data_IF_219694131658
#
_entry.id   IF_219694131658
#
_cell.length_a   1.000
_cell.length_b   1.000
_cell.length_c   1.000
_cell.angle_alpha   90.00
_cell.angle_beta   90.00
_cell.angle_gamma   90.00
#
_symmetry.space_group_name_H-M   'P 1'
#
loop_
_entity.id
_entity.type
_entity.pdbx_description
1 polymer ?
#
# COMPACT_ATOMS: atom_id res chain seq x y z
N UNK A 1 -21.27 -0.97 9.92
CA UNK A 1 -20.27 -0.41 8.50
C UNK A 1 -19.18 -0.86 8.76
N UNK A 2 -18.53 -1.42 8.85
CA UNK A 2 -17.59 -2.23 8.61
C UNK A 2 -16.15 -1.26 8.69
N UNK A 3 -15.37 -1.10 9.50
CA UNK A 3 -13.69 -0.19 9.32
C UNK A 3 -12.77 -0.83 8.58
N UNK A 4 -12.46 0.27 8.65
CA UNK A 4 -11.45 0.19 7.13
C UNK A 4 -10.08 -0.89 7.29
N UNK A 5 -9.71 -2.17 6.32
CA UNK A 5 -8.98 -3.24 7.05
C UNK A 5 -7.37 -2.71 6.36
N UNK A 6 -7.47 -2.22 4.81
CA UNK A 6 -6.19 -1.55 4.57
C UNK A 6 -6.26 -0.33 4.46
N UNK A 7 -5.16 0.57 4.84
CA UNK A 7 -4.20 2.11 4.56
C UNK A 7 -3.85 1.91 3.12
N UNK A 8 -4.60 2.85 2.82
CA UNK A 8 -3.74 3.26 1.23
C UNK A 8 -3.68 4.41 1.06
N UNK A 9 -2.10 4.86 1.21
CA UNK A 9 -1.59 6.32 1.19
C UNK A 9 -1.08 6.69 -0.04
N UNK A 10 -0.67 7.93 -0.69
CA UNK A 10 -0.23 8.27 -1.82
C UNK A 10 0.50 9.55 -1.55
N UNK A 11 1.92 9.74 -2.08
CA UNK A 11 2.56 11.30 -2.14
C UNK A 11 2.00 12.56 -2.46
N UNK A 12 1.07 12.12 -3.95
CA UNK A 12 0.28 13.24 -4.10
C UNK A 12 -0.90 12.93 -5.47
N UNK A 13 -1.74 13.87 -5.02
CA UNK A 13 -2.81 13.48 -5.99
C UNK A 13 -2.92 13.32 -7.04
N UNK A 14 -1.72 13.45 -7.79
CA UNK A 14 -1.64 12.87 -8.92
C UNK A 14 -1.41 11.24 -8.73
N UNK A 15 -0.99 10.88 -8.03
CA UNK A 15 -0.95 9.31 -7.82
C UNK A 15 -2.37 8.73 -8.06
N UNK A 16 -3.07 9.56 -7.60
CA UNK A 16 -4.77 8.60 -7.69
C UNK A 16 -5.47 7.95 -8.43
N UNK A 17 -4.78 8.46 -9.67
CA UNK A 17 -5.76 7.08 -10.81
C UNK A 17 -5.04 5.70 -10.70
N UNK A 18 -3.65 5.72 -10.34
CA UNK A 18 -2.85 4.43 -10.48
C UNK A 18 -3.10 3.89 -8.63
N UNK A 19 -3.05 4.48 -7.96
CA UNK A 19 -3.26 4.11 -6.77
C UNK A 19 -4.56 3.26 -6.53
N UNK A 20 -5.52 4.48 -7.07
CA UNK A 20 -7.33 3.50 -6.88
C UNK A 20 -7.40 2.40 -7.60
N UNK A 21 -5.94 1.79 -8.35
CA UNK A 21 -6.47 0.39 -8.84
C UNK A 21 -6.21 -0.81 -7.74
N UNK A 22 -5.58 -0.42 -6.66
CA UNK A 22 -5.39 -1.07 -5.39
C UNK A 22 -6.72 -1.35 -4.67
N UNK A 23 -7.25 0.16 -4.63
CA UNK A 23 -8.88 0.37 -4.14
C UNK A 23 -9.57 -0.90 -5.05
N UNK A 24 -9.60 -0.34 -6.29
CA UNK A 24 -10.40 -0.86 -7.09
C UNK A 24 -10.59 -2.99 -6.45
N UNK A 25 -9.20 -3.18 -7.05
CA UNK A 25 -8.97 -4.67 -6.41
C UNK A 25 -9.27 -4.89 -5.27
N UNK A 26 -9.33 -4.21 -4.35
CA UNK A 26 -10.03 -4.69 -2.60
C UNK A 26 -11.71 -4.45 -2.38
N UNK A 27 -12.52 -3.18 -3.09
CA UNK A 27 -13.01 -3.08 -2.85
C UNK A 27 -13.81 -4.24 -3.29
N UNK A 28 -13.71 -4.55 -4.83
CA UNK A 28 -14.27 -6.25 -5.55
C UNK A 28 -14.11 -7.35 -4.72
N UNK A 29 -13.65 -7.29 -3.82
CA UNK A 29 -13.00 -8.80 -3.05
C UNK A 29 -13.79 -8.14 -1.50
N UNK A 30 -14.40 -7.21 -1.55
CA UNK A 30 -15.56 -6.88 -0.08
C UNK A 30 -14.25 -6.62 0.72
N UNK A 31 -13.48 -5.75 0.29
CA UNK A 31 -12.52 -5.27 1.70
C UNK A 31 -12.80 -3.58 2.05
N UNK A 32 -12.87 -3.27 2.61
CA UNK A 32 -12.55 -1.90 3.45
C UNK A 32 -11.36 -1.12 3.47
N UNK A 33 -11.54 -0.01 2.35
CA UNK A 33 -9.99 0.70 2.70
C UNK A 33 -10.25 2.19 3.11
N UNK A 34 -9.60 2.62 3.83
CA UNK A 34 -8.97 4.00 3.73
C UNK A 34 -8.16 4.60 3.04
N UNK A 35 -8.52 5.68 2.29
CA UNK A 35 -7.16 5.73 0.98
C UNK A 35 -7.21 7.96 1.75
N UNK A 36 -5.61 7.90 2.10
CA UNK A 36 -5.17 9.06 1.79
C UNK A 36 -4.22 9.87 1.16
N UNK A 37 -3.84 10.99 0.95
CA UNK A 37 -3.25 11.66 0.25
C UNK A 37 -2.14 12.41 1.22
N UNK A 38 -0.80 11.97 1.23
CA UNK A 38 0.13 12.18 2.53
C UNK A 38 1.63 12.38 1.81
N UNK A 39 2.15 13.31 2.13
CA UNK A 39 3.83 13.23 1.27
C UNK A 39 4.88 12.97 2.72
N UNK A 40 5.98 12.13 2.44
CA UNK A 40 6.77 11.97 3.65
C UNK A 40 7.50 12.92 3.50
N UNK A 41 7.49 13.73 2.42
CA UNK A 41 8.47 15.46 2.18
C UNK A 41 7.57 16.52 2.80
N UNK A 42 6.35 16.36 2.03
CA UNK A 42 5.88 17.60 2.68
C UNK A 42 4.85 17.68 4.01
N UNK A 43 4.03 16.32 4.13
CA UNK A 43 3.33 16.09 5.43
C UNK A 43 3.91 15.07 6.25
N UNK A 44 5.68 15.09 6.55
CA UNK A 44 6.46 13.76 7.63
C UNK A 44 5.53 13.77 8.76
N UNK A 45 5.07 14.64 9.44
CA UNK A 45 4.57 14.32 10.97
C UNK A 45 3.20 13.50 10.89
N UNK A 46 2.23 14.35 9.57
CA UNK A 46 1.12 13.77 9.04
C UNK A 46 1.11 11.98 8.97
N UNK A 47 2.40 11.78 8.20
CA UNK A 47 2.53 10.35 8.19
C UNK A 47 3.11 9.41 9.11
N UNK A 48 3.80 9.50 9.88
CA UNK A 48 4.37 9.31 11.06
C UNK A 48 3.18 9.06 12.09
N UNK A 49 1.82 9.78 12.44
CA UNK A 49 0.79 9.75 13.40
C UNK A 49 -0.03 9.23 12.06
N UNK A 50 -0.29 8.89 11.46
CA UNK A 50 -0.98 7.86 10.79
C UNK A 50 -0.34 6.42 10.44
N UNK A 51 0.56 6.05 10.26
CA UNK A 51 1.07 5.44 10.80
C UNK A 51 1.29 4.37 11.98
N UNK A 52 1.54 5.15 12.59
CA UNK A 52 1.66 5.07 14.37
C UNK A 52 0.43 4.79 14.76
N UNK A 53 -0.98 5.31 14.21
CA UNK A 53 -2.34 5.41 14.80
C UNK A 53 -3.14 3.93 14.04
N UNK A 54 -2.45 3.85 12.76
CA UNK A 54 -3.05 2.36 11.86
C UNK A 54 -4.12 1.27 12.54
N UNK A 55 -2.89 0.72 13.47
CA UNK A 55 -3.17 -0.38 14.14
C UNK A 55 -4.69 -0.07 15.09
N UNK A 56 -4.56 0.51 15.51
CA UNK A 56 -5.51 0.80 16.64
C UNK A 56 -7.11 1.28 15.96
N UNK A 57 -6.83 1.79 14.80
CA UNK A 57 -7.93 2.42 14.01
C UNK A 57 -8.80 1.04 13.57
N UNK A 58 -7.77 0.00 13.33
CA UNK A 58 -8.84 -1.50 12.89
C UNK A 58 -7.43 -1.98 11.54
N UNK A 59 -7.05 -0.72 10.81
CA UNK A 59 -6.09 -1.36 10.08
C UNK A 59 -5.06 -2.49 10.31
N UNK A 60 -4.78 -3.05 9.34
CA UNK A 60 -4.12 -4.64 9.49
C UNK A 60 -2.98 -4.54 8.39
N UNK A 61 -3.54 -4.40 7.19
CA UNK A 61 -2.56 -4.06 6.20
C UNK A 61 -2.07 -2.40 5.38
N UNK A 62 -0.82 -1.56 5.07
CA UNK A 62 -1.04 -0.75 4.71
C UNK A 62 -0.30 -0.63 3.46
N UNK A 63 -0.56 0.25 2.03
CA UNK A 63 -0.52 -0.19 1.12
C UNK A 63 -0.03 1.37 0.89
N UNK A 64 1.34 1.96 0.31
CA UNK A 64 2.14 2.75 0.18
C UNK A 64 2.94 3.47 -1.15
N UNK A 65 2.43 4.08 -1.84
CA UNK A 65 2.72 4.55 -3.50
C UNK A 65 3.29 6.30 -3.56
N UNK A 66 4.03 6.17 -4.21
CA UNK A 66 5.11 7.15 -4.23
C UNK A 66 6.15 7.09 -5.73
N UNK A 67 6.22 8.14 -6.14
CA UNK A 67 7.26 8.22 -7.09
C UNK A 67 8.45 9.49 -6.70
N UNK A 68 9.31 9.18 -7.83
CA UNK A 68 10.75 10.08 -7.82
C UNK A 68 11.14 9.43 -6.85
N UNK A 69 12.02 10.15 -5.47
CA UNK A 69 11.92 9.73 -4.80
C UNK A 69 11.06 9.07 -3.39
N UNK A 70 10.93 7.59 -3.62
CA UNK A 70 9.59 7.30 -3.27
C UNK A 70 10.16 6.81 -1.57
N UNK A 71 10.12 7.90 -0.54
CA UNK A 71 10.04 7.84 0.64
C UNK A 71 8.91 7.44 1.18
N UNK A 72 7.73 7.44 0.76
CA UNK A 72 6.92 7.61 1.88
C UNK A 72 6.46 5.60 2.67
N UNK A 73 6.85 4.54 1.85
CA UNK A 73 6.50 3.71 2.32
C UNK A 73 7.79 2.96 3.45
N UNK A 74 8.93 3.53 3.44
CA UNK A 74 9.54 3.37 4.42
C UNK A 74 9.31 4.21 5.67
N UNK A 75 8.70 5.37 5.25
CA UNK A 75 8.59 6.14 6.88
C UNK A 75 7.55 5.83 7.04
N UNK A 76 6.25 4.89 6.59
CA UNK A 76 5.07 4.34 7.10
C UNK A 76 6.09 3.46 7.60
N UNK A 77 6.73 2.40 7.01
CA UNK A 77 7.13 1.19 7.66
C UNK A 77 7.93 1.46 8.97
N UNK A 78 8.78 2.63 9.67
CA UNK A 78 9.67 3.03 10.40
C UNK A 78 8.78 3.36 11.45
N UNK A 79 7.15 3.37 11.55
CA UNK A 79 6.44 3.86 12.64
C UNK A 79 5.66 2.87 12.69
N UNK A 80 4.96 1.53 12.51
CA UNK A 80 4.65 0.28 12.43
C UNK A 80 5.26 -0.85 12.29
N UNK A 81 4.65 -2.15 13.18
CA UNK A 81 4.59 -3.09 12.63
C UNK A 81 3.69 -4.04 11.58
N UNK A 82 3.07 -3.07 11.37
CA UNK A 82 1.65 -3.56 9.83
C UNK A 82 2.56 -4.01 9.37
N UNK A 83 2.14 -5.26 8.19
CA UNK A 83 2.89 -5.51 6.80
C UNK A 83 2.61 -4.10 5.76
N UNK A 84 3.56 -3.69 5.47
CA UNK A 84 3.98 -2.29 4.29
C UNK A 84 3.97 -3.01 3.09
N UNK A 85 3.65 -2.30 2.33
CA UNK A 85 3.47 -2.95 0.67
C UNK A 85 3.95 -1.67 -0.30
N UNK A 86 5.01 -1.73 -0.61
CA UNK A 86 5.17 0.04 -1.60
C UNK A 86 4.81 -0.69 -3.11
N UNK A 87 4.48 0.61 -4.16
CA UNK A 87 4.33 0.63 -5.08
C UNK A 87 5.10 1.88 -6.03
N UNK A 88 6.01 1.05 -6.48
CA UNK A 88 6.62 2.50 -6.73
C UNK A 88 6.10 3.20 -8.13
N UNK A 89 6.09 4.26 -8.29
CA UNK A 89 5.01 4.92 -9.37
C UNK A 89 5.99 5.87 -10.44
N UNK A 90 5.90 5.30 -11.47
CA UNK A 90 6.54 6.10 -12.58
C UNK A 90 6.05 7.97 -12.64
N UNK A 91 7.09 8.58 -12.25
CA UNK A 91 7.21 9.90 -12.40
C UNK A 91 8.60 10.74 -12.61
N UNK A 92 8.62 11.47 -13.69
CA UNK A 92 9.99 11.93 -14.13
C UNK A 92 11.13 11.22 -15.12
N UNK A 93 12.40 11.03 -15.37
CA UNK A 93 12.90 10.59 -16.43
C UNK A 93 13.04 9.31 -16.45
N UNK A 94 12.87 8.75 -15.27
CA UNK A 94 13.87 7.56 -14.54
C UNK A 94 12.83 6.18 -14.95
N UNK A 95 11.08 6.99 -14.84
CA UNK A 95 10.17 5.61 -16.00
C UNK A 95 9.63 4.94 -14.32
N UNK A 96 10.33 5.34 -12.90
CA UNK A 96 9.55 4.14 -12.10
C UNK A 96 11.02 3.75 -11.33
N UNK A 97 12.41 3.74 -11.96
CA UNK A 97 13.53 3.17 -11.63
C UNK A 97 14.01 3.79 -10.12
N UNK A 98 13.77 4.40 -10.22
CA UNK A 98 14.27 6.16 -8.81
C UNK A 98 13.23 5.48 -7.82
N UNK A 99 11.85 5.23 -8.23
CA UNK A 99 10.79 4.89 -7.26
C UNK A 99 11.16 3.31 -6.79
N UNK A 100 11.24 2.16 -7.45
CA UNK A 100 11.85 1.12 -7.34
C UNK A 100 12.91 0.91 -6.16
N UNK A 101 14.05 1.55 -6.49
CA UNK A 101 15.06 1.37 -5.68
C UNK A 101 14.91 2.21 -4.22
N UNK A 102 14.13 3.32 -4.57
CA UNK A 102 14.00 4.62 -3.25
C UNK A 102 12.90 3.25 -2.07
N UNK A 103 12.06 2.55 -2.75
CA UNK A 103 11.34 1.63 -1.80
C UNK A 103 11.84 -0.01 -1.51
N UNK A 104 12.34 -0.32 -2.56
CA UNK A 104 12.47 -1.64 -2.18
C UNK A 104 13.84 -1.51 -1.75
N UNK A 105 14.98 -0.89 -1.51
CA UNK A 105 16.18 -0.99 -0.63
C UNK A 105 16.49 -0.77 0.89
N UNK A 106 15.50 -1.38 1.72
CA UNK A 106 15.28 -1.01 2.93
C UNK A 106 16.05 -2.05 3.51
N UNK A 107 16.70 -1.66 4.75
CA UNK A 107 17.70 -1.90 6.01
C UNK A 107 16.87 -3.37 6.57
N UNK A 108 18.04 -4.14 7.01
CA UNK A 108 17.38 -5.60 7.62
C UNK A 108 16.57 -4.82 9.12
N UNK A 109 15.43 -5.49 9.20
CA UNK A 109 14.83 -5.18 10.24
C UNK A 109 13.05 -3.99 10.02
N UNK A 110 13.29 -3.53 8.98
CA UNK A 110 12.82 -2.34 8.41
C UNK A 110 12.01 -2.98 6.91
N UNK A 111 11.09 -4.25 7.11
CA UNK A 111 10.77 -4.81 5.27
C UNK A 111 10.30 -3.64 5.07
N UNK A 112 9.96 -3.79 3.93
CA UNK A 112 8.61 -3.14 3.00
C UNK A 112 8.44 -4.39 1.55
N UNK A 113 7.49 -4.80 1.47
CA UNK A 113 7.12 -5.59 0.61
C UNK A 113 6.94 -4.63 -0.63
N UNK A 114 7.74 -4.71 -2.25
CA UNK A 114 7.58 -3.63 -2.65
C UNK A 114 6.95 -4.69 -4.31
N UNK A 115 6.18 -4.28 -4.89
CA UNK A 115 5.29 -4.90 -5.91
C UNK A 115 6.32 -3.97 -7.52
N UNK A 116 5.20 -4.50 -8.11
CA UNK A 116 6.05 -3.93 -9.49
C UNK A 116 5.46 -2.63 -9.81
N UNK A 117 6.36 -1.97 -10.69
CA UNK A 117 6.61 -0.09 -10.53
C UNK A 117 5.04 -0.38 -12.08
N UNK A 118 3.98 0.79 -11.39
CA UNK A 118 2.92 1.27 -11.82
C UNK A 118 1.74 0.54 -11.59
N UNK A 119 0.83 0.54 -12.94
CA UNK A 119 -0.62 0.17 -12.66
C UNK A 119 -0.50 -1.68 -12.50
N UNK A 120 0.33 -2.34 -12.90
CA UNK A 120 0.38 -3.81 -12.51
C UNK A 120 0.71 -3.79 -10.84
N UNK A 121 1.68 -3.18 -10.32
CA UNK A 121 2.19 -3.79 -8.81
C UNK A 121 1.04 -2.11 -7.98
N UNK A 122 -0.06 -1.45 -8.17
CA UNK A 122 -0.89 -0.83 -7.57
C UNK A 122 -1.86 -2.30 -7.64
N UNK A 123 -2.36 -2.75 -8.82
CA UNK A 123 -3.44 -4.10 -8.50
C UNK A 123 -2.64 -5.47 -7.74
N UNK A 124 -1.39 -5.15 -7.86
CA UNK A 124 -0.82 -6.67 -7.37
C UNK A 124 -0.81 -6.38 -5.45
N UNK A 125 -0.36 -4.87 -5.24
CA UNK A 125 -0.35 -4.65 -3.99
C UNK A 125 -2.21 -4.38 -3.02
N UNK A 126 -3.46 -4.49 -4.47
CA UNK A 126 -4.30 -5.01 -3.56
C UNK A 126 -4.79 -6.04 -3.19
N UNK A 127 -4.04 -7.50 -4.18
CA UNK A 127 -4.36 -8.49 -4.16
C UNK A 127 -3.23 -8.88 -3.04
N UNK A 128 -1.95 -8.46 -2.89
CA UNK A 128 -1.14 -9.31 -1.58
C UNK A 128 -1.70 -8.76 -0.49
N UNK A 129 -2.68 -7.33 -0.30
CA UNK A 129 -2.94 -7.13 1.02
C UNK A 129 -4.46 -7.85 1.54
N UNK A 130 -4.80 -8.36 0.13
CA UNK A 130 -5.75 -9.29 0.50
C UNK A 130 -5.46 -10.56 1.33
N UNK A 131 -4.54 -11.20 0.22
CA UNK A 131 -3.57 -12.34 0.56
C UNK A 131 -2.98 -12.36 2.25
N UNK A 132 -2.78 -11.05 2.25
CA UNK A 132 -2.38 -11.20 3.71
C UNK A 132 -3.52 -11.22 5.20
N UNK A 133 -4.77 -10.66 4.40
CA UNK A 133 -6.13 -10.32 5.47
C UNK A 133 -6.29 -11.90 5.41
N UNK A 134 -6.65 -12.77 4.24
CA UNK A 134 -6.87 -14.15 3.90
C UNK A 134 -6.97 -15.15 5.06
N UNK A 135 -5.41 -15.10 5.43
CA UNK A 135 -5.26 -15.89 6.64
C UNK A 135 -5.48 -15.85 7.87
N UNK A 136 -6.10 -14.87 8.30
CA UNK A 136 -7.42 -14.83 9.20
C UNK A 136 -8.66 -15.00 8.61
N UNK A 137 -8.86 -15.04 7.51
CA UNK A 137 -10.48 -14.58 6.70
C UNK A 137 -10.67 -16.08 5.61
N UNK A 138 -10.76 -16.85 6.31
CA UNK A 138 -11.57 -17.81 5.10
C UNK A 138 -12.32 -17.49 4.06
N UNK A 139 -13.45 -16.81 4.15
CA UNK A 139 -14.39 -16.34 3.34
C UNK A 139 -13.29 -15.68 2.36
N UNK A 140 -12.38 -14.32 2.56
CA UNK A 140 -11.74 -13.68 1.92
C UNK A 140 -10.86 -14.91 1.10
N UNK A 141 -10.89 -15.56 1.28
CA UNK A 141 -9.60 -16.83 0.69
C UNK A 141 -10.70 -17.21 -0.08
N UNK A 142 -11.31 -17.42 0.12
CA UNK A 142 -12.32 -18.33 -1.25
C UNK A 142 -12.59 -17.63 -2.01
N UNK A 143 -12.84 -15.97 -1.74
CA UNK A 143 -12.72 -15.31 -3.29
C UNK A 143 -11.81 -15.23 -3.96
N UNK A 144 -10.59 -14.75 -3.29
CA UNK A 144 -9.20 -15.07 -4.04
C UNK A 144 -9.15 -16.49 -4.51
N UNK A 145 -9.49 -17.45 -4.18
CA UNK A 145 -9.42 -18.31 -4.73
C UNK A 145 -10.42 -18.43 -6.03
N UNK A 146 -11.43 -18.44 -6.16
CA UNK A 146 -12.65 -17.81 -7.12
C UNK A 146 -11.99 -17.06 -8.41
N UNK A 147 -11.50 -15.73 -7.96
CA UNK A 147 -10.88 -14.86 -8.89
C UNK A 147 -9.66 -15.72 -9.58
N UNK A 148 -9.37 -16.43 -9.36
CA UNK A 148 -8.01 -17.44 -9.94
C UNK A 148 -8.61 -18.60 -10.67
N UNK A 149 -10.03 -18.56 -10.00
CA UNK A 149 -10.05 -19.88 -11.13
C UNK A 149 -9.59 -21.33 -10.08
N UNK A 150 -9.45 -21.41 -8.70
CA UNK A 150 -8.97 -22.41 -8.17
C UNK A 150 -10.23 -22.89 -7.22
#
# INVERSE_FOLDING_TARGET
>A
MMAARVGIVMGSESDREVMDLARAVLEDLGVECDVRVMSAHRNPDEVAAYAAGAEAAGIRVLVAGAGLAAHLAGAVAARTILPVIGVPLEAGPLNGLDALLSTVMMPKGVPVATVAIGSHGARNAGFLAAQILALADPELGRRLKAKRGM
#
